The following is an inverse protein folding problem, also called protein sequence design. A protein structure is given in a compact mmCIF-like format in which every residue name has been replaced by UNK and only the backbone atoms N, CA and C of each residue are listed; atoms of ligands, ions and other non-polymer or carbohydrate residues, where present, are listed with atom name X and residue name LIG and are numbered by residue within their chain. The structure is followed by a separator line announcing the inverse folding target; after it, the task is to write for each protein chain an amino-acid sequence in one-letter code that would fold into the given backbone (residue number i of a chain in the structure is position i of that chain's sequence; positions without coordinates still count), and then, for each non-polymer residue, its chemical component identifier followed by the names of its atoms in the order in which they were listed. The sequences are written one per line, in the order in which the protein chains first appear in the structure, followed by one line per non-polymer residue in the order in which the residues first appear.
data_IF_844100394919
#
_entry.id   IF_844100394919
#
_cell.length_a   1.000
_cell.length_b   1.000
_cell.length_c   1.000
_cell.angle_alpha   90.00
_cell.angle_beta   90.00
_cell.angle_gamma   90.00
#
_symmetry.space_group_name_H-M   'P 1'
#
loop_
_entity.id
_entity.type
_entity.pdbx_description
1 polymer ?
#
# COMPACT_ATOMS: atom_id res chain seq x y z
N UNK A 1 -21.94 -1.72 12.10
CA UNK A 1 -20.91 -1.26 13.11
C UNK A 1 -19.99 -1.16 12.00
N UNK A 2 -19.49 -0.14 11.93
CA UNK A 2 -18.36 0.72 11.31
C UNK A 2 -16.70 0.50 11.98
N UNK A 3 -15.69 -0.11 11.91
CA UNK A 3 -14.60 0.03 12.39
C UNK A 3 -13.78 1.28 12.26
N UNK A 4 -13.26 2.45 12.98
CA UNK A 4 -12.81 3.54 12.68
C UNK A 4 -11.14 3.82 12.39
N UNK A 5 -10.66 2.96 13.82
CA UNK A 5 -8.94 2.98 13.68
C UNK A 5 -8.96 1.34 14.45
N UNK A 6 -8.08 0.84 13.68
CA UNK A 6 -7.25 -0.49 14.47
C UNK A 6 -5.88 -0.28 14.89
N UNK A 7 -5.38 -1.50 15.72
CA UNK A 7 -3.38 -1.09 16.14
C UNK A 7 -3.63 -2.62 16.16
N UNK A 8 -2.49 -2.88 16.27
CA UNK A 8 -1.86 -4.60 16.68
C UNK A 8 -0.74 -4.18 17.73
N UNK A 9 -0.25 -4.40 18.68
CA UNK A 9 1.11 -4.90 19.11
C UNK A 9 1.68 -5.98 19.06
N UNK A 10 2.60 -6.04 18.52
CA UNK A 10 3.62 -7.37 18.13
C UNK A 10 4.19 -7.65 19.48
N UNK A 11 4.56 -6.72 19.80
CA UNK A 11 5.34 -7.23 21.59
C UNK A 11 4.56 -7.79 22.36
N UNK A 12 2.90 -7.77 22.27
CA UNK A 12 2.00 -8.78 23.07
C UNK A 12 1.38 -9.65 22.31
N UNK A 13 1.28 -9.62 21.03
CA UNK A 13 0.92 -11.08 20.13
C UNK A 13 1.50 -12.47 20.34
N UNK A 14 0.87 -13.25 20.58
CA UNK A 14 1.33 -14.54 20.33
C UNK A 14 1.81 -15.54 18.81
N UNK A 15 1.22 -14.86 17.90
CA UNK A 15 0.71 -15.03 16.84
C UNK A 15 -0.05 -16.64 16.54
N UNK A 16 -1.12 -16.37 17.69
CA UNK A 16 -1.93 -17.55 17.19
C UNK A 16 -2.82 -17.94 16.43
N UNK A 17 -3.31 -16.45 15.01
CA UNK A 17 -3.87 -17.09 14.13
C UNK A 17 -5.32 -16.48 14.11
N UNK A 18 -5.74 -16.19 15.79
CA UNK A 18 -7.19 -16.50 15.59
C UNK A 18 -8.17 -14.92 15.27
N UNK A 19 -6.94 -14.19 14.78
CA UNK A 19 -7.46 -12.88 14.46
C UNK A 19 -8.07 -12.95 12.70
N UNK A 20 -7.24 -13.93 12.04
CA UNK A 20 -7.34 -14.36 10.85
C UNK A 20 -8.44 -14.78 10.71
N UNK A 21 -8.92 -15.99 11.20
CA UNK A 21 -9.95 -16.89 11.20
C UNK A 21 -11.33 -16.31 11.90
N UNK A 22 -11.42 -15.63 13.13
CA UNK A 22 -12.61 -14.66 13.37
C UNK A 22 -12.97 -13.70 12.59
N UNK A 23 -12.12 -12.80 11.95
CA UNK A 23 -12.47 -12.14 10.93
C UNK A 23 -13.52 -12.53 9.60
N UNK A 24 -14.41 -11.85 10.32
CA UNK A 24 -15.90 -11.69 9.37
C UNK A 24 -15.63 -11.38 7.64
N UNK A 25 -14.82 -10.58 7.24
CA UNK A 25 -15.26 -10.32 5.65
C UNK A 25 -13.43 -10.38 5.16
N UNK A 26 -12.74 -11.24 6.38
CA UNK A 26 -10.72 -11.89 5.88
C UNK A 26 -10.23 -10.25 5.56
N UNK A 27 -10.33 -9.86 6.22
CA UNK A 27 -9.17 -8.80 5.95
C UNK A 27 -7.73 -8.59 6.22
N UNK A 28 -8.09 -9.66 7.05
CA UNK A 28 -6.38 -10.02 7.69
C UNK A 28 -5.77 -11.13 7.39
N UNK A 29 -4.46 -11.39 6.97
CA UNK A 29 -3.64 -12.53 6.87
C UNK A 29 -2.31 -12.39 7.63
N UNK A 30 -2.10 -13.46 7.93
CA UNK A 30 -1.07 -13.86 8.34
C UNK A 30 0.05 -14.10 7.42
N UNK A 31 1.12 -12.69 7.82
CA UNK A 31 2.73 -12.58 6.59
C UNK A 31 3.83 -13.38 7.12
N UNK A 32 4.47 -14.10 5.87
CA UNK A 32 6.28 -15.12 6.07
C UNK A 32 6.97 -14.44 6.61
N UNK A 33 6.67 -12.99 7.25
CA UNK A 33 7.70 -11.88 7.53
C UNK A 33 7.75 -12.49 9.37
N UNK A 34 9.31 -12.77 9.68
CA UNK A 34 9.48 -13.10 11.19
C UNK A 34 10.57 -11.92 11.39
N UNK A 35 11.29 -10.78 11.19
CA UNK A 35 12.48 -10.24 11.08
C UNK A 35 11.54 -8.96 11.86
N UNK A 36 11.32 -9.13 12.83
CA UNK A 36 10.50 -7.54 13.14
C UNK A 36 11.16 -6.67 14.28
N UNK A 37 12.04 -7.43 14.95
CA UNK A 37 12.51 -7.18 15.68
C UNK A 37 13.26 -5.70 16.21
N UNK A 38 12.74 -4.74 16.97
CA UNK A 38 13.14 -3.30 17.56
C UNK A 38 13.69 -3.40 18.70
N UNK A 39 14.33 -2.68 18.62
CA UNK A 39 15.34 -1.67 20.17
C UNK A 39 14.13 -1.18 21.42
N UNK A 40 13.21 -0.56 20.40
CA UNK A 40 11.93 -0.11 21.57
C UNK A 40 10.81 -0.86 21.21
N UNK A 41 10.13 -1.21 22.44
CA UNK A 41 8.71 -1.82 22.63
C UNK A 41 7.66 -1.11 21.82
N UNK A 42 7.81 0.40 22.10
CA UNK A 42 6.79 1.06 21.34
C UNK A 42 6.40 0.96 19.66
N UNK A 43 7.56 0.51 19.54
CA UNK A 43 8.01 0.44 17.45
C UNK A 43 7.11 -0.70 17.00
N UNK A 44 6.56 -2.00 17.50
CA UNK A 44 6.05 -3.00 17.96
C UNK A 44 4.75 -2.59 17.82
N UNK A 45 4.01 -1.58 17.99
CA UNK A 45 3.13 -1.16 17.87
C UNK A 45 2.10 -0.46 16.66
N UNK A 46 1.45 -1.35 15.63
CA UNK A 46 1.45 -0.80 13.84
C UNK A 46 0.17 -0.50 13.83
N UNK A 47 -0.04 0.47 13.30
CA UNK A 47 -1.43 1.40 13.00
C UNK A 47 -1.94 0.90 11.66
N UNK A 48 -3.51 0.85 11.65
CA UNK A 48 -3.64 0.94 10.29
C UNK A 48 -2.76 0.98 8.49
N UNK A 49 -1.95 1.93 8.58
CA UNK A 49 -1.31 2.36 7.78
C UNK A 49 0.21 2.04 7.82
N UNK A 50 0.63 1.49 8.84
CA UNK A 50 2.12 0.62 9.56
C UNK A 50 1.40 -1.10 8.41
N UNK A 51 0.47 -1.39 8.93
CA UNK A 51 0.01 -2.70 8.53
C UNK A 51 -0.71 -3.02 6.93
N UNK A 52 -0.99 -1.58 6.41
CA UNK A 52 -1.51 -1.76 4.66
C UNK A 52 -0.19 -2.20 3.79
N UNK A 53 -0.37 -2.88 3.16
CA UNK A 53 0.03 -3.59 2.20
C UNK A 53 0.05 -2.45 0.79
N UNK A 54 0.27 -1.12 0.63
CA UNK A 54 0.17 -0.62 -0.48
C UNK A 54 0.85 -0.88 -1.07
N UNK A 55 0.13 -1.16 -2.17
CA UNK A 55 0.57 -2.09 -3.63
C UNK A 55 2.33 -1.42 -3.77
N UNK A 56 3.38 -1.65 -4.25
CA UNK A 56 4.58 -1.20 -4.56
C UNK A 56 4.13 -0.83 -5.60
N UNK A 57 4.43 0.60 -5.95
CA UNK A 57 4.16 1.43 -7.00
C UNK A 57 5.13 0.47 -8.64
N UNK A 58 4.17 -0.13 -9.47
CA UNK A 58 5.37 -0.84 -10.20
C UNK A 58 5.76 0.05 -11.07
N UNK A 59 5.89 0.99 -11.74
CA UNK A 59 6.32 2.27 -11.80
C UNK A 59 8.21 1.68 -11.82
N UNK A 60 8.52 1.50 -11.02
CA UNK A 60 10.26 1.55 -10.10
C UNK A 60 10.63 0.00 -10.68
N UNK A 61 10.25 -1.19 -11.45
CA UNK A 61 10.50 -2.47 -11.72
C UNK A 61 11.36 -2.57 -13.34
N UNK A 62 12.60 -2.14 -13.55
CA UNK A 62 13.08 -2.52 -14.57
C UNK A 62 12.57 -3.71 -15.59
N UNK A 63 12.45 -4.49 -14.42
CA UNK A 63 12.60 -5.92 -15.34
C UNK A 63 11.30 -5.97 -15.84
N UNK A 64 10.06 -5.18 -15.51
CA UNK A 64 8.61 -5.66 -16.08
C UNK A 64 8.71 -4.44 -17.24
N UNK A 65 8.31 -4.80 -18.25
CA UNK A 65 8.13 -4.66 -19.88
C UNK A 65 6.57 -4.43 -19.44
N UNK A 66 5.87 -2.98 -19.07
CA UNK A 66 4.41 -2.89 -19.50
C UNK A 66 4.11 -3.24 -21.37
N UNK A 67 3.19 -4.22 -21.10
CA UNK A 67 2.49 -4.17 -22.30
C UNK A 67 1.57 -3.14 -22.52
N UNK A 68 2.49 -1.93 -23.65
CA UNK A 68 1.85 -0.85 -23.83
C UNK A 68 0.53 -1.80 -25.43
N UNK A 69 -1.00 -1.76 -24.47
CA UNK A 69 -1.73 -2.31 -25.44
C UNK A 69 -1.79 -0.66 -25.99
N UNK A 70 -2.03 -0.92 -27.67
CA UNK A 70 -2.27 0.45 -28.92
C UNK A 70 -2.74 1.47 -28.68
N UNK A 71 -3.72 1.73 -27.69
CA UNK A 71 -4.45 2.92 -27.66
C UNK A 71 -4.63 3.99 -26.88
N UNK A 72 -3.28 3.88 -26.23
CA UNK A 72 -2.54 5.27 -26.02
C UNK A 72 -1.35 5.79 -26.16
N UNK A 73 -1.62 5.66 -27.53
CA UNK A 73 -0.81 7.06 -28.07
C UNK A 73 -1.27 8.17 -28.33
N UNK A 74 -2.58 8.41 -28.27
CA UNK A 74 -3.32 9.64 -28.84
C UNK A 74 -3.84 10.57 -27.72
N UNK A 75 -3.42 10.43 -26.28
CA UNK A 75 -4.21 10.72 -25.42
C UNK A 75 -3.33 11.61 -24.46
N UNK A 76 -1.60 11.58 -24.22
CA UNK A 76 -0.70 11.51 -23.89
C UNK A 76 -0.08 13.13 -24.55
N UNK A 77 -0.70 13.35 -25.91
CA UNK A 77 -0.10 14.42 -26.70
C UNK A 77 -0.43 15.71 -26.52
N UNK A 78 -1.79 15.56 -26.10
CA UNK A 78 -2.94 16.81 -25.89
C UNK A 78 -2.76 17.31 -24.83
N UNK A 79 -2.98 16.96 -23.88
CA UNK A 79 -2.46 17.47 -22.42
C UNK A 79 -1.16 18.27 -22.15
N UNK A 80 -0.36 18.16 -23.21
CA UNK A 80 0.92 18.86 -22.97
C UNK A 80 1.34 20.40 -23.47
N UNK A 81 0.34 20.32 -24.63
CA UNK A 81 0.09 21.97 -25.87
C UNK A 81 -1.10 22.93 -24.92
N UNK A 82 -1.81 22.69 -23.97
CA UNK A 82 -2.71 23.11 -23.43
C UNK A 82 -2.32 24.21 -22.64
N UNK A 83 -0.87 24.25 -21.66
CA UNK A 83 -0.67 24.96 -20.38
C UNK A 83 0.29 25.84 -20.99
N UNK A 84 0.55 26.33 -22.10
CA UNK A 84 1.88 27.50 -22.66
C UNK A 84 1.22 28.21 -23.74
N UNK A 85 -0.18 28.86 -23.18
CA UNK A 85 0.11 30.34 -23.65
C UNK A 85 -1.49 30.63 -23.40
N UNK A 86 -1.40 31.57 -22.39
CA UNK A 86 -2.88 32.87 -22.16
C UNK A 86 -1.09 33.51 -20.77
N UNK A 87 -0.49 34.40 -21.72
CA UNK A 87 -0.33 35.86 -22.06
C UNK A 87 0.63 36.54 -21.14
N UNK A 88 2.06 37.07 -21.51
CA UNK A 88 2.38 38.29 -20.94
C UNK A 88 1.31 39.68 -20.87
N UNK A 89 0.94 40.12 -19.77
CA UNK A 89 1.35 41.88 -19.85
C UNK A 89 1.65 42.31 -18.50
#
# INVERSE_FOLDING_TARGET
KQLLNYSIDFGVCIFCGNCVEYCPTSCLSMTEEYELSTYDRHELNYNQIALSRLPISIMGDYTIQTIRNSTQSKIDEEKSWNSRTVTNY
#
